data_IF_405511621262
#
_entry.id   IF_405511621262
#
_cell.length_a   1.000
_cell.length_b   1.000
_cell.length_c   1.000
_cell.angle_alpha   90.00
_cell.angle_beta   90.00
_cell.angle_gamma   90.00
#
_symmetry.space_group_name_H-M   'P 1'
#
loop_
_entity.id
_entity.type
_entity.pdbx_description
1 polymer ?
#
# COMPACT_ATOMS: atom_id res chain seq x y z
N UNK A 1 -17.33 24.41 0.88
CA UNK A 1 -16.29 25.32 0.27
C UNK A 1 -15.46 24.05 -0.92
N UNK A 2 -15.13 24.34 -1.93
CA UNK A 2 -14.99 23.54 -2.75
C UNK A 2 -13.22 24.06 -3.20
N UNK A 3 -12.65 22.75 -3.74
CA UNK A 3 -11.09 23.05 -4.18
C UNK A 3 -10.82 22.70 -5.04
N UNK A 4 -10.19 22.59 -6.85
CA UNK A 4 -9.24 22.33 -7.58
C UNK A 4 -8.33 22.44 -7.85
N UNK A 5 -7.33 22.04 -8.31
CA UNK A 5 -6.14 21.52 -8.30
C UNK A 5 -5.70 21.15 -9.33
N UNK A 6 -4.55 21.42 -10.14
CA UNK A 6 -3.78 20.83 -11.07
C UNK A 6 -2.58 20.87 -10.73
N UNK A 7 -1.53 19.47 -11.09
CA UNK A 7 0.26 19.70 -10.48
C UNK A 7 0.72 18.79 -11.11
N UNK A 8 1.97 19.16 -11.54
CA UNK A 8 3.25 18.58 -11.85
C UNK A 8 4.09 18.32 -10.97
N UNK A 9 4.23 16.53 -10.54
CA UNK A 9 5.52 16.90 -9.72
C UNK A 9 6.29 15.35 -10.38
N UNK A 10 7.61 15.08 -8.78
CA UNK A 10 8.11 14.30 -9.51
C UNK A 10 7.74 13.18 -8.43
N UNK A 11 7.88 11.49 -8.62
CA UNK A 11 7.52 10.52 -7.77
C UNK A 11 8.72 10.86 -6.31
N UNK A 12 7.99 10.54 -5.12
CA UNK A 12 8.73 10.80 -3.78
C UNK A 12 9.13 8.89 -3.34
N UNK A 13 8.22 8.46 -4.17
CA UNK A 13 8.14 6.87 -4.03
C UNK A 13 9.08 6.08 -4.51
N UNK A 14 9.81 5.31 -4.24
CA UNK A 14 11.66 4.56 -5.18
C UNK A 14 11.07 3.59 -6.07
N UNK A 15 11.22 3.62 -7.14
CA UNK A 15 10.70 2.30 -8.38
C UNK A 15 12.07 1.47 -8.47
N UNK A 16 11.66 0.28 -7.95
CA UNK A 16 12.72 -1.00 -8.46
C UNK A 16 13.06 -1.13 -9.85
N UNK A 17 14.28 -1.22 -10.13
CA UNK A 17 14.38 -1.52 -11.52
C UNK A 17 15.18 -2.09 -11.65
N UNK A 18 15.43 -2.72 -13.28
CA UNK A 18 16.49 -3.80 -13.04
C UNK A 18 17.36 -3.53 -14.68
N UNK A 19 18.80 -3.96 -14.48
CA UNK A 19 19.56 -4.21 -15.62
C UNK A 19 20.06 -5.18 -16.24
N UNK A 20 20.16 -5.64 -17.29
CA UNK A 20 20.89 -6.99 -17.25
C UNK A 20 22.46 -6.27 -18.22
N UNK A 21 23.14 -7.49 -18.58
CA UNK A 21 24.42 -7.37 -19.15
C UNK A 21 24.28 -8.11 -20.14
N UNK A 22 23.76 -8.55 -20.84
CA UNK A 22 23.09 -9.00 -22.44
C UNK A 22 23.62 -10.71 -21.97
N UNK A 23 24.47 -11.23 -21.05
CA UNK A 23 24.51 -12.31 -20.54
C UNK A 23 23.20 -13.26 -20.54
N UNK A 24 22.82 -13.83 -21.16
CA UNK A 24 21.47 -14.70 -21.27
C UNK A 24 22.08 -16.28 -20.38
N UNK A 25 21.28 -16.39 -19.74
CA UNK A 25 21.55 -17.69 -18.61
C UNK A 25 21.05 -18.73 -19.37
N UNK A 26 21.22 -20.09 -19.38
CA UNK A 26 20.40 -20.94 -19.96
C UNK A 26 19.12 -21.37 -18.90
N UNK A 27 17.74 -21.35 -19.33
CA UNK A 27 16.73 -21.60 -18.20
C UNK A 27 17.06 -22.81 -17.21
N UNK A 28 17.81 -22.98 -17.64
CA UNK A 28 18.11 -25.13 -16.96
C UNK A 28 19.10 -25.46 -15.91
N UNK A 29 19.53 -24.00 -15.57
CA UNK A 29 20.79 -24.01 -14.40
C UNK A 29 20.44 -22.96 -12.92
N UNK A 30 19.69 -23.41 -12.39
CA UNK A 30 19.34 -23.26 -10.87
C UNK A 30 20.97 -21.87 -10.35
N UNK A 31 20.33 -20.71 -10.12
CA UNK A 31 21.56 -19.49 -9.60
C UNK A 31 22.57 -19.73 -8.72
N UNK A 32 21.87 -20.77 -8.02
CA UNK A 32 22.83 -21.29 -7.02
C UNK A 32 24.00 -22.49 -6.70
N UNK A 33 24.05 -22.96 -8.44
CA UNK A 33 25.01 -23.52 -8.77
C UNK A 33 25.76 -22.90 -9.71
N UNK A 34 25.97 -21.75 -10.11
CA UNK A 34 26.53 -21.12 -10.53
C UNK A 34 28.14 -20.36 -10.12
N UNK A 35 28.95 -20.63 -9.66
CA UNK A 35 30.26 -20.32 -8.65
C UNK A 35 30.82 -19.31 -9.58
N UNK A 36 30.63 -18.17 -8.98
CA UNK A 36 31.60 -17.28 -9.80
C UNK A 36 31.50 -16.49 -10.80
N UNK A 37 29.48 -16.55 -10.90
CA UNK A 37 29.07 -15.68 -11.91
C UNK A 37 28.32 -14.68 -11.39
N UNK A 38 28.82 -13.38 -11.11
CA UNK A 38 28.06 -12.28 -11.36
C UNK A 38 26.81 -12.66 -12.09
N UNK A 39 25.29 -13.55 -11.97
CA UNK A 39 24.38 -13.40 -12.31
C UNK A 39 24.17 -12.04 -12.97
N UNK A 40 24.02 -11.78 -14.65
CA UNK A 40 24.51 -11.20 -15.41
C UNK A 40 22.94 -9.43 -15.38
N UNK A 41 22.68 -9.80 -13.77
CA UNK A 41 21.84 -8.56 -13.95
C UNK A 41 22.44 -7.93 -12.78
N UNK A 42 21.80 -6.34 -12.46
CA UNK A 42 22.06 -5.26 -10.96
C UNK A 42 20.53 -4.87 -10.93
N UNK A 43 20.43 -4.19 -10.39
CA UNK A 43 19.15 -3.32 -9.88
C UNK A 43 19.49 -1.69 -10.00
N UNK A 44 19.09 -1.11 -10.15
CA UNK A 44 18.76 0.40 -9.38
C UNK A 44 17.33 1.14 -8.89
N UNK A 45 17.51 2.16 -8.21
CA UNK A 45 16.44 3.25 -8.21
C UNK A 45 16.08 4.07 -8.84
N UNK A 46 14.86 4.67 -8.86
CA UNK A 46 14.37 5.36 -9.61
C UNK A 46 13.32 6.17 -9.26
N UNK A 47 13.33 7.64 -9.59
CA UNK A 47 12.12 8.00 -9.14
C UNK A 47 11.34 8.72 -10.33
N UNK A 48 10.48 8.44 -11.22
CA UNK A 48 9.68 8.55 -11.80
C UNK A 48 9.74 10.01 -11.93
N UNK A 49 9.58 10.83 -13.09
CA UNK A 49 9.21 12.50 -12.77
C UNK A 49 8.14 12.84 -14.11
N UNK A 50 7.33 13.91 -13.77
CA UNK A 50 6.13 14.45 -14.82
C UNK A 50 5.28 13.94 -14.36
N UNK A 51 4.89 13.32 -13.03
CA UNK A 51 3.35 12.88 -12.72
C UNK A 51 2.40 14.12 -12.86
N UNK A 52 1.40 13.82 -13.73
CA UNK A 52 0.08 15.07 -13.48
C UNK A 52 -0.89 14.20 -12.71
N UNK A 53 -1.12 15.20 -12.07
CA UNK A 53 -2.60 15.23 -11.37
C UNK A 53 -3.67 16.23 -11.39
N UNK A 54 -5.00 16.29 -11.60
CA UNK A 54 -6.28 16.60 -11.26
C UNK A 54 -7.02 16.53 -10.20
N UNK A 55 -7.56 17.32 -9.27
CA UNK A 55 -8.41 16.78 -8.15
C UNK A 55 -9.26 18.29 -8.10
N UNK A 56 -10.59 17.59 -7.65
CA UNK A 56 -11.55 18.45 -6.82
C UNK A 56 -11.51 18.03 -5.47
N UNK A 57 -11.83 18.71 -4.49
CA UNK A 57 -12.13 18.34 -3.28
C UNK A 57 -13.35 19.00 -2.42
N UNK A 58 -13.81 18.82 -1.82
CA UNK A 58 -15.28 19.51 -1.28
C UNK A 58 -15.35 19.23 0.02
N UNK A 59 -15.64 20.49 1.31
CA UNK A 59 -15.96 20.18 2.34
C UNK A 59 -16.81 20.97 3.43
N UNK A 60 -18.13 20.64 3.78
CA UNK A 60 -19.29 21.18 4.30
C UNK A 60 -19.57 20.67 5.48
N UNK A 61 -20.66 21.27 6.16
CA UNK A 61 -20.62 21.00 7.83
C UNK A 61 -22.36 20.58 7.72
N UNK A 62 -22.60 19.49 8.37
CA UNK A 62 -23.93 19.54 8.58
C UNK A 62 -24.36 19.21 10.26
N UNK A 63 -24.91 20.44 10.96
CA UNK A 63 -24.57 20.51 12.18
C UNK A 63 -23.26 20.16 13.07
N UNK A 64 -23.50 18.79 13.56
CA UNK A 64 -22.27 18.30 14.96
C UNK A 64 -21.12 17.71 13.24
N UNK A 65 -21.75 17.50 12.13
CA UNK A 65 -21.23 16.76 11.38
C UNK A 65 -20.44 17.57 10.51
N UNK A 66 -19.15 16.93 10.09
CA UNK A 66 -18.31 17.71 8.97
C UNK A 66 -18.05 16.67 8.24
N UNK A 67 -18.19 16.64 6.81
CA UNK A 67 -18.26 15.80 5.74
C UNK A 67 -17.02 16.08 4.49
N UNK A 68 -15.70 16.03 4.16
CA UNK A 68 -15.29 16.38 3.16
C UNK A 68 -15.24 15.09 2.04
N UNK A 69 -14.62 15.75 0.83
CA UNK A 69 -14.33 14.10 0.21
C UNK A 69 -13.68 15.18 -1.08
N UNK A 70 -12.74 14.02 -1.81
CA UNK A 70 -11.99 14.10 -2.48
C UNK A 70 -12.16 13.23 -4.10
N UNK A 71 -12.20 14.03 -5.15
CA UNK A 71 -11.76 13.13 -6.37
C UNK A 71 -10.09 13.58 -6.97
N UNK A 72 -9.08 12.57 -7.32
CA UNK A 72 -8.17 13.03 -8.28
C UNK A 72 -8.18 11.93 -9.05
N UNK A 73 -7.12 12.83 -10.45
CA UNK A 73 -7.26 11.97 -11.64
C UNK A 73 -5.74 11.98 -11.88
N UNK A 74 -4.96 11.01 -12.46
CA UNK A 74 -3.38 10.50 -12.65
C UNK A 74 -3.23 10.09 -14.06
N UNK A 75 -3.39 10.60 -15.04
CA UNK A 75 -3.09 10.37 -16.79
C UNK A 75 -1.92 9.51 -16.58
N UNK A 76 -0.87 9.19 -15.98
CA UNK A 76 0.14 9.06 -16.29
C UNK A 76 1.17 8.64 -14.96
N UNK A 77 0.42 8.00 -13.84
CA UNK A 77 0.82 7.23 -12.50
C UNK A 77 2.08 6.03 -12.92
N UNK A 78 2.89 6.41 -12.34
CA UNK A 78 4.15 4.94 -12.91
C UNK A 78 3.33 4.06 -11.85
N UNK A 79 3.48 2.68 -11.91
CA UNK A 79 2.97 1.45 -10.78
C UNK A 79 4.23 0.50 -11.32
N UNK A 80 4.80 0.12 -9.57
CA UNK A 80 5.50 -0.77 -10.12
C UNK A 80 5.02 -2.12 -10.23
N UNK A 81 6.29 -2.64 -11.74
CA UNK A 81 5.96 -3.76 -11.84
C UNK A 81 6.49 -4.57 -11.24
N UNK A 82 5.54 -6.01 -11.15
CA UNK A 82 6.04 -7.08 -10.00
C UNK A 82 7.82 -7.25 -9.86
N UNK A 83 8.50 -6.89 -8.87
CA UNK A 83 9.81 -7.20 -9.46
C UNK A 83 10.22 -8.75 -9.25
N UNK A 84 9.49 -9.45 -8.37
CA UNK A 84 9.95 -11.03 -9.21
C UNK A 84 9.97 -11.38 -10.61
N UNK A 85 8.89 -10.52 -11.29
CA UNK A 85 8.52 -10.50 -12.91
C UNK A 85 9.87 -9.92 -13.75
N UNK A 86 10.28 -8.74 -13.06
CA UNK A 86 12.00 -7.52 -13.41
C UNK A 86 12.71 -8.61 -13.14
N UNK A 87 12.98 -9.40 -12.01
CA UNK A 87 14.11 -10.37 -11.58
C UNK A 87 13.98 -11.35 -12.34
N UNK A 88 13.27 -12.25 -13.07
CA UNK A 88 13.18 -13.04 -13.69
C UNK A 88 13.38 -12.56 -14.86
N UNK A 89 12.97 -11.54 -15.36
CA UNK A 89 13.05 -11.64 -16.76
C UNK A 89 14.64 -11.23 -17.05
N UNK A 90 15.71 -10.74 -16.28
CA UNK A 90 16.94 -9.85 -16.55
C UNK A 90 17.66 -11.33 -16.01
N UNK A 91 17.16 -12.58 -15.43
CA UNK A 91 18.01 -13.41 -15.44
C UNK A 91 17.92 -14.59 -16.16
N UNK A 92 16.87 -14.46 -17.35
CA UNK A 92 16.88 -14.68 -18.71
C UNK A 92 15.48 -15.64 -18.93
N UNK A 93 14.15 -15.30 -18.17
CA UNK A 93 12.88 -16.41 -17.87
C UNK A 93 12.20 -15.19 -18.70
N UNK A 94 11.65 -16.08 -19.48
CA UNK A 94 10.63 -15.50 -20.82
C UNK A 94 8.95 -14.74 -20.29
N UNK A 95 9.28 -13.39 -19.95
CA UNK A 95 7.63 -13.14 -19.46
C UNK A 95 7.36 -11.61 -20.38
N UNK A 96 6.38 -11.29 -19.73
CA UNK A 96 5.66 -10.03 -20.46
C UNK A 96 7.23 -8.90 -20.26
N UNK A 97 8.09 -8.64 -19.26
CA UNK A 97 8.54 -7.19 -18.30
C UNK A 97 10.12 -7.53 -19.73
N UNK A 98 10.33 -9.13 -19.61
CA UNK A 98 11.32 -9.52 -20.91
C UNK A 98 11.67 -8.37 -22.15
N UNK A 99 10.36 -8.02 -22.78
CA UNK A 99 10.05 -7.54 -24.27
C UNK A 99 10.48 -6.07 -24.17
N UNK A 100 10.71 -5.43 -22.76
CA UNK A 100 10.37 -4.33 -22.14
C UNK A 100 12.44 -4.17 -21.87
N UNK A 101 13.31 -4.88 -22.06
CA UNK A 101 14.49 -4.87 -22.03
C UNK A 101 15.12 -3.62 -23.06
N UNK A 102 15.47 -2.61 -22.67
CA UNK A 102 15.90 -1.68 -24.13
C UNK A 102 17.32 -1.82 -24.12
N UNK A 103 17.83 -1.47 -25.15
CA UNK A 103 19.16 -2.04 -25.96
C UNK A 103 20.29 -1.88 -24.98
N UNK A 104 20.51 -0.73 -24.04
CA UNK A 104 21.54 -0.88 -23.49
C UNK A 104 21.30 -2.14 -22.04
N UNK A 105 20.40 -2.84 -22.36
CA UNK A 105 19.99 -3.49 -20.69
C UNK A 105 19.31 -3.46 -19.73
N UNK A 106 18.89 -2.29 -19.50
CA UNK A 106 18.07 -1.54 -18.67
C UNK A 106 16.56 -2.02 -19.05
N UNK A 107 15.74 -2.20 -17.62
CA UNK A 107 14.53 -2.43 -17.43
C UNK A 107 13.78 -1.58 -16.45
N UNK A 108 13.40 -0.66 -17.02
CA UNK A 108 12.65 0.16 -16.26
C UNK A 108 11.18 -0.42 -15.39
N UNK A 109 11.23 -0.67 -14.47
CA UNK A 109 10.46 -1.23 -13.25
C UNK A 109 9.11 -0.54 -13.14
N UNK A 110 8.53 0.09 -14.29
CA UNK A 110 7.53 0.70 -13.62
C UNK A 110 6.62 1.10 -15.25
N UNK A 111 5.50 1.17 -15.13
CA UNK A 111 4.56 1.32 -16.64
C UNK A 111 3.58 2.30 -15.90
N UNK A 112 3.57 3.66 -16.89
CA UNK A 112 2.43 4.49 -16.82
C UNK A 112 1.24 4.21 -16.61
N UNK A 113 0.30 4.43 -16.22
CA UNK A 113 -1.08 3.99 -16.40
C UNK A 113 -2.20 4.91 -15.68
N UNK A 114 -3.60 5.53 -16.14
CA UNK A 114 -4.25 6.06 -15.79
C UNK A 114 -5.08 5.63 -14.27
N UNK A 115 -4.57 6.52 -13.28
CA UNK A 115 -5.32 6.32 -12.08
C UNK A 115 -6.34 7.28 -11.72
N UNK A 116 -7.09 6.74 -10.93
CA UNK A 116 -7.97 7.62 -10.42
C UNK A 116 -8.39 7.24 -8.97
N UNK A 117 -8.37 8.41 -7.73
CA UNK A 117 -8.83 8.13 -6.35
C UNK A 117 -9.62 8.93 -6.05
N UNK A 118 -10.95 7.75 -5.35
CA UNK A 118 -12.08 8.97 -4.72
C UNK A 118 -11.80 8.41 -2.99
N UNK A 119 -11.55 9.43 -2.54
CA UNK A 119 -12.61 9.57 -0.89
C UNK A 119 -13.02 10.15 -0.22
N UNK A 120 -14.02 9.91 0.59
CA UNK A 120 -14.92 10.92 1.16
C UNK A 120 -14.67 10.08 2.96
N UNK A 121 -14.28 10.96 3.76
CA UNK A 121 -14.63 11.31 5.29
C UNK A 121 -15.61 12.16 6.03
N UNK A 122 -16.08 11.27 7.00
CA UNK A 122 -17.44 11.96 7.80
C UNK A 122 -16.54 12.24 9.51
N UNK A 123 -16.71 12.86 9.76
CA UNK A 123 -16.53 13.45 11.26
C UNK A 123 -17.60 13.87 12.20
N UNK A 124 -17.54 13.09 13.06
CA UNK A 124 -19.14 13.84 13.75
C UNK A 124 -18.67 13.46 15.58
N UNK A 125 -19.50 14.78 16.35
CA UNK A 125 -18.95 14.98 17.82
C UNK A 125 -20.58 14.42 18.13
N UNK A 126 -20.56 13.72 19.39
CA UNK A 126 -21.36 13.51 20.29
C UNK A 126 -20.84 14.03 21.99
N UNK A 127 -21.61 15.01 22.17
CA UNK A 127 -21.33 15.16 23.92
C UNK A 127 -21.83 14.36 24.99
N UNK A 128 -21.82 13.74 25.74
CA UNK A 128 -22.20 13.54 26.94
C UNK A 128 -22.12 11.94 26.87
N UNK A 129 -21.46 11.03 26.40
CA UNK A 129 -21.48 9.74 25.75
C UNK A 129 -20.70 8.69 26.73
N UNK A 130 -21.29 7.75 27.35
CA UNK A 130 -20.74 7.06 28.35
C UNK A 130 -19.95 7.72 29.31
N UNK A 131 -20.46 9.27 29.79
CA UNK A 131 -19.80 9.70 30.66
C UNK A 131 -18.57 10.70 30.44
N UNK A 132 -17.97 10.29 29.01
CA UNK A 132 -17.00 11.15 28.29
C UNK A 132 -17.88 12.69 28.24
N UNK A 133 -17.37 13.79 28.71
CA UNK A 133 -17.50 14.69 27.38
C UNK A 133 -17.75 14.49 26.41
N UNK A 134 -17.05 14.23 25.65
CA UNK A 134 -17.34 13.79 23.95
C UNK A 134 -17.02 12.60 23.56
N UNK A 135 -17.45 12.44 22.43
CA UNK A 135 -17.44 11.45 21.73
C UNK A 135 -16.80 12.00 20.42
N UNK A 136 -15.67 11.65 19.80
CA UNK A 136 -15.34 11.98 18.32
C UNK A 136 -15.43 10.93 17.54
N UNK A 137 -16.21 10.98 16.27
CA UNK A 137 -16.00 9.73 15.36
C UNK A 137 -15.95 9.86 14.19
N UNK A 138 -14.63 9.40 13.37
CA UNK A 138 -14.01 9.51 12.29
C UNK A 138 -14.00 8.47 11.00
N UNK A 139 -14.91 8.44 10.76
CA UNK A 139 -14.75 7.33 9.28
C UNK A 139 -14.05 7.72 7.74
N UNK A 140 -13.78 7.08 7.14
CA UNK A 140 -13.32 7.37 5.59
C UNK A 140 -12.97 6.11 5.00
N UNK A 141 -13.67 5.78 3.57
CA UNK A 141 -14.04 5.49 2.72
C UNK A 141 -12.92 5.43 1.49
N UNK A 142 -12.48 5.11 0.93
CA UNK A 142 -11.23 5.17 -0.22
C UNK A 142 -11.61 4.30 -1.16
N UNK A 143 -11.39 4.73 -2.64
CA UNK A 143 -11.68 3.80 -3.49
C UNK A 143 -10.49 4.12 -4.51
N UNK A 144 -10.30 3.31 -5.42
CA UNK A 144 -9.14 3.65 -6.47
C UNK A 144 -9.80 2.89 -7.98
N UNK A 145 -9.24 3.63 -8.66
CA UNK A 145 -9.51 2.61 -9.97
C UNK A 145 -8.33 2.84 -10.96
N UNK A 146 -7.56 1.69 -11.38
CA UNK A 146 -6.73 2.04 -12.36
C UNK A 146 -6.68 1.49 -14.03
N UNK A 147 -7.02 2.22 -14.74
CA UNK A 147 -7.17 1.56 -16.13
C UNK A 147 -6.43 1.31 -17.37
N UNK A 148 -6.73 0.13 -17.58
CA UNK A 148 -5.76 -0.55 -18.43
C UNK A 148 -4.43 -1.76 -17.74
N UNK A 149 -5.35 -1.81 -16.78
CA UNK A 149 -4.64 -3.51 -15.90
C UNK A 149 -5.37 -4.33 -17.09
N UNK A 150 -4.57 -5.66 -17.20
CA UNK A 150 -5.11 -6.78 -17.70
C UNK A 150 -4.07 -8.04 -16.46
N UNK A 151 -4.65 -8.43 -15.61
CA UNK A 151 -4.10 -9.30 -15.25
C UNK A 151 -4.58 -11.25 -15.71
N UNK A 152 -4.50 -11.34 -16.61
CA UNK A 152 -4.33 -12.40 -17.55
C UNK A 152 -2.94 -12.77 -17.32
N UNK A 153 -2.90 -13.96 -17.38
CA UNK A 153 -1.66 -14.62 -17.68
C UNK A 153 -0.57 -14.49 -18.85
N UNK A 154 0.52 -13.93 -18.71
CA UNK A 154 1.11 -13.46 -20.06
C UNK A 154 1.09 -12.14 -20.04
N UNK A 155 0.62 -11.70 -19.22
CA UNK A 155 0.05 -9.93 -18.99
C UNK A 155 1.11 -8.87 -18.18
N UNK A 156 1.57 -7.75 -17.94
CA UNK A 156 2.29 -7.28 -16.97
C UNK A 156 1.42 -7.16 -15.70
N UNK A 157 1.85 -7.63 -14.84
CA UNK A 157 1.21 -7.67 -12.79
C UNK A 157 2.42 -6.42 -12.61
N UNK A 158 1.23 -5.95 -11.78
CA UNK A 158 1.67 -5.12 -11.03
C UNK A 158 1.57 -5.08 -9.33
N UNK A 159 2.12 -4.27 -8.41
CA UNK A 159 2.34 -4.47 -7.12
C UNK A 159 3.03 -5.90 -6.86
N UNK A 160 2.13 -6.14 -5.66
CA UNK A 160 2.50 -7.52 -5.02
C UNK A 160 4.06 -7.88 -4.57
N UNK A 161 4.15 -7.86 -2.62
CA UNK A 161 5.22 -8.10 -2.29
C UNK A 161 6.03 -9.46 -2.94
N UNK A 162 7.76 -9.09 -2.64
CA UNK A 162 8.40 -10.21 -3.91
C UNK A 162 7.88 -11.31 -2.23
N UNK A 163 7.83 -11.64 -1.14
CA UNK A 163 8.04 -12.68 -0.51
C UNK A 163 6.97 -13.59 -1.07
N UNK A 164 5.74 -13.23 -1.25
CA UNK A 164 5.02 -14.25 -2.05
C UNK A 164 5.39 -14.77 -3.52
N UNK A 165 5.80 -14.55 -3.89
CA UNK A 165 6.74 -14.94 -5.45
C UNK A 165 6.16 -14.82 -6.22
N UNK A 166 6.57 -15.34 -7.53
CA UNK A 166 6.56 -14.79 -8.84
C UNK A 166 5.05 -15.59 -9.58
N UNK A 167 4.11 -16.55 -8.89
CA UNK A 167 3.48 -17.42 -9.49
C UNK A 167 3.69 -18.27 -10.88
N UNK A 168 2.82 -18.00 -11.78
CA UNK A 168 2.94 -18.28 -13.13
C UNK A 168 3.21 -17.36 -14.15
N UNK A 169 4.18 -17.55 -15.02
CA UNK A 169 4.46 -16.40 -16.00
C UNK A 169 4.46 -15.91 -16.91
N UNK A 170 4.02 -17.44 -17.63
CA UNK A 170 3.37 -17.62 -18.73
C UNK A 170 2.52 -18.92 -18.84
N UNK A 171 2.66 -19.70 -18.65
CA UNK A 171 2.34 -21.07 -18.58
C UNK A 171 1.45 -21.75 -17.58
N UNK A 172 -0.03 -21.89 -17.59
CA UNK A 172 -0.24 -22.45 -16.28
C UNK A 172 0.30 -23.82 -15.68
N UNK A 173 0.11 -23.64 -14.48
CA UNK A 173 1.00 -24.66 -13.50
C UNK A 173 2.78 -25.03 -13.72
N UNK A 174 3.08 -24.11 -14.70
CA UNK A 174 4.72 -24.11 -14.56
C UNK A 174 5.63 -23.60 -13.11
N UNK A 175 4.91 -22.93 -12.54
CA UNK A 175 5.65 -22.57 -10.98
C UNK A 175 5.56 -23.65 -10.24
N UNK A 176 4.71 -24.43 -10.04
CA UNK A 176 4.18 -25.76 -9.41
C UNK A 176 4.61 -26.84 -9.71
N UNK A 177 4.98 -27.03 -10.88
CA UNK A 177 5.86 -27.99 -11.41
C UNK A 177 7.07 -28.04 -11.09
N UNK A 178 8.22 -26.61 -11.19
CA UNK A 178 8.94 -26.65 -10.96
C UNK A 178 9.50 -26.04 -9.39
N UNK A 179 8.86 -25.45 -8.36
CA UNK A 179 8.70 -25.59 -7.43
C UNK A 179 7.84 -26.50 -6.05
N UNK A 180 8.39 -27.91 -6.42
CA UNK A 180 7.65 -28.93 -5.70
C UNK A 180 7.68 -28.78 -4.01
N UNK A 181 8.67 -27.91 -3.46
CA UNK A 181 9.37 -27.46 -2.26
C UNK A 181 8.11 -26.63 -1.69
N UNK A 182 7.85 -26.02 -2.34
CA UNK A 182 6.73 -24.89 -1.76
C UNK A 182 5.47 -24.27 -2.86
N UNK A 183 4.58 -25.14 -3.39
CA UNK A 183 3.62 -24.84 -3.91
C UNK A 183 2.62 -23.80 -3.94
N UNK A 184 2.78 -23.31 -2.85
CA UNK A 184 1.94 -22.07 -2.08
C UNK A 184 2.54 -20.93 -2.67
N UNK A 185 3.59 -20.49 -3.13
CA UNK A 185 4.03 -19.49 -3.71
C UNK A 185 3.66 -19.36 -5.20
N UNK A 186 2.96 -20.13 -5.52
CA UNK A 186 3.00 -20.45 -7.08
C UNK A 186 1.53 -19.75 -7.36
N UNK A 187 0.78 -18.90 -6.37
CA UNK A 187 -0.57 -18.32 -6.69
C UNK A 187 -0.38 -17.41 -7.70
N UNK A 188 -1.15 -16.94 -8.55
CA UNK A 188 -1.62 -15.89 -9.75
C UNK A 188 -2.29 -14.92 -8.55
N UNK A 189 -2.84 -14.83 -8.10
CA UNK A 189 -3.62 -13.70 -6.76
C UNK A 189 -2.52 -12.88 -6.51
N UNK A 190 -3.22 -11.86 -6.04
CA UNK A 190 -2.23 -10.52 -5.30
C UNK A 190 -2.01 -9.34 -6.20
N UNK A 191 -2.28 -9.77 -6.96
CA UNK A 191 -1.44 -8.37 -8.04
C UNK A 191 -2.43 -7.68 -7.95
N UNK A 192 -2.08 -6.05 -8.83
CA UNK A 192 -2.90 -5.27 -8.65
C UNK A 192 -4.00 -5.33 -9.26
N UNK A 193 -5.72 -5.14 -9.14
CA UNK A 193 -6.85 -5.39 -10.06
C UNK A 193 -7.12 -3.59 -10.25
N UNK A 194 -8.54 -3.71 -11.24
CA UNK A 194 -8.36 -2.26 -11.68
C UNK A 194 -9.37 -1.63 -10.40
N UNK A 195 -9.96 -2.29 -9.72
CA UNK A 195 -10.24 -1.66 -8.67
C UNK A 195 -9.70 -2.40 -7.37
N UNK A 196 -9.58 -1.07 -6.02
CA UNK A 196 -9.65 -1.42 -4.95
C UNK A 196 -10.17 -0.80 -4.29
N UNK A 197 -10.96 -0.90 -3.06
CA UNK A 197 -11.97 -0.42 -1.21
C UNK A 197 -10.98 -0.63 -0.19
N UNK A 198 -11.18 0.38 0.36
CA UNK A 198 -11.45 0.08 2.13
C UNK A 198 -11.68 1.17 2.82
N UNK A 199 -11.83 0.66 4.12
CA UNK A 199 -12.25 1.98 5.01
C UNK A 199 -11.50 1.98 6.11
N UNK A 200 -11.36 3.37 7.06
CA UNK A 200 -10.91 3.28 8.47
C UNK A 200 -11.94 3.85 9.34
N UNK A 201 -11.97 3.84 10.71
CA UNK A 201 -12.80 4.40 11.23
C UNK A 201 -11.71 4.67 12.92
N UNK A 202 -12.47 5.77 13.78
CA UNK A 202 -11.50 5.67 14.48
C UNK A 202 -12.99 6.35 15.18
N UNK A 203 -12.63 6.39 16.63
CA UNK A 203 -13.94 6.33 17.61
C UNK A 203 -12.91 6.99 19.27
N UNK A 204 -12.53 7.74 19.50
CA UNK A 204 -12.53 8.58 20.77
C UNK A 204 -12.95 8.78 22.08
N UNK A 205 -12.98 9.26 23.19
CA UNK A 205 -14.01 9.58 24.25
C UNK A 205 -12.89 10.47 24.86
N UNK A 206 -13.42 11.82 25.26
CA UNK A 206 -12.49 12.48 26.30
C UNK A 206 -13.66 12.70 27.50
N UNK A 207 -12.76 12.10 28.70
CA UNK A 207 -13.08 12.59 29.97
C UNK A 207 -11.98 13.32 30.41
N UNK A 208 -12.18 14.41 30.86
CA UNK A 208 -11.80 15.74 31.41
C UNK A 208 -11.90 15.57 32.95
N UNK A 209 -11.35 16.09 34.08
CA UNK A 209 -11.53 16.34 36.00
C UNK A 209 -11.33 15.41 36.42
N UNK A 210 -10.39 13.90 36.02
CA UNK A 210 -10.09 12.86 36.88
C UNK A 210 -8.96 13.32 37.68
N UNK A 211 -8.81 13.95 38.75
CA UNK A 211 -8.15 14.22 39.84
C UNK A 211 -6.56 15.45 39.01
N UNK A 212 -7.42 16.08 37.68
CA UNK A 212 -6.50 16.88 37.15
C UNK A 212 -5.76 16.54 36.04
N UNK A 213 -6.30 14.85 35.58
CA UNK A 213 -5.67 14.34 33.97
C UNK A 213 -6.99 14.58 33.32
N UNK A 214 -6.55 14.91 32.22
CA UNK A 214 -7.43 14.33 30.68
C UNK A 214 -7.36 13.14 30.30
N UNK A 215 -8.43 12.15 29.85
CA UNK A 215 -7.81 10.90 29.48
C UNK A 215 -8.89 10.51 28.62
N UNK A 216 -7.79 10.00 27.12
CA UNK A 216 -8.31 10.06 26.10
C UNK A 216 -8.25 8.53 25.40
N UNK A 217 -9.26 7.77 25.71
CA UNK A 217 -9.35 6.37 25.02
C UNK A 217 -9.92 6.58 23.70
N UNK A 218 -9.40 6.04 22.81
CA UNK A 218 -9.02 5.54 21.28
C UNK A 218 -8.97 4.41 20.88
N UNK A 219 -9.70 3.96 19.60
CA UNK A 219 -9.77 3.00 18.99
C UNK A 219 -10.06 3.29 17.50
N UNK A 220 -9.08 2.49 17.03
CA UNK A 220 -8.70 2.55 15.51
C UNK A 220 -8.97 0.45 14.91
N UNK A 221 -9.61 0.90 13.68
CA UNK A 221 -9.80 0.07 12.52
C UNK A 221 -9.69 0.24 11.33
N UNK A 222 -9.04 -0.17 10.60
CA UNK A 222 -8.66 -0.15 8.82
C UNK A 222 -9.10 -1.60 8.24
N UNK A 223 -9.72 -1.51 7.02
CA UNK A 223 -9.76 -2.89 6.48
C UNK A 223 -10.11 -2.38 4.87
N UNK A 224 -8.92 -3.17 4.01
CA UNK A 224 -9.00 -2.71 2.96
C UNK A 224 -9.97 -4.50 2.00
N UNK A 225 -10.81 -3.74 1.91
CA UNK A 225 -11.93 -4.58 1.68
C UNK A 225 -12.22 -5.76 0.18
N UNK A 226 -11.72 -5.23 -0.74
CA UNK A 226 -11.63 -5.58 -1.84
C UNK A 226 -10.79 -5.27 -3.14
N UNK A 227 -10.22 -5.69 -3.47
CA UNK A 227 -8.78 -6.06 -4.36
C UNK A 227 -7.73 -5.27 -3.79
N UNK A 228 -6.63 -5.10 -5.06
CA UNK A 228 -5.34 -4.77 -4.59
C UNK A 228 -4.64 -3.50 -5.74
N UNK A 229 -4.61 -2.64 -5.07
CA UNK A 229 -3.90 -1.54 -5.74
C UNK A 229 -2.40 -0.96 -4.58
N UNK A 230 -2.26 0.46 -5.01
CA UNK A 230 -1.25 1.24 -4.35
C UNK A 230 -1.40 1.81 -2.88
N UNK A 231 -3.20 1.40 -2.66
CA UNK A 231 -3.58 1.94 -1.06
C UNK A 231 -3.77 0.68 -0.06
N UNK A 232 -4.26 -0.15 -1.26
CA UNK A 232 -5.07 -1.02 -0.62
C UNK A 232 -4.71 -2.56 -0.76
N UNK A 233 -5.16 -3.63 -0.17
CA UNK A 233 -4.63 -4.77 0.05
C UNK A 233 -5.48 -5.97 0.57
N UNK A 234 -6.56 -6.16 -0.27
CA UNK A 234 -7.48 -6.81 0.05
C UNK A 234 -7.62 -7.79 1.09
N UNK A 235 -8.24 -8.05 2.04
CA UNK A 235 -8.86 -8.69 3.16
C UNK A 235 -7.46 -7.88 4.11
N UNK A 236 -6.70 -7.28 4.03
CA UNK A 236 -5.73 -6.78 5.16
C UNK A 236 -6.34 -6.36 6.20
N UNK A 237 -6.52 -5.85 7.66
CA UNK A 237 -6.66 -5.30 8.84
C UNK A 237 -5.99 -4.83 9.35
N UNK A 238 -6.13 -3.86 10.41
CA UNK A 238 -5.00 -3.49 11.54
C UNK A 238 -6.42 -2.93 12.20
N UNK A 239 -5.95 -3.26 13.60
CA UNK A 239 -7.47 -2.70 15.17
C UNK A 239 -6.29 -1.96 15.52
N UNK A 240 -6.22 -0.62 16.47
CA UNK A 240 -5.19 0.11 17.41
C UNK A 240 -6.26 0.50 18.45
N UNK A 241 -5.94 0.02 19.91
CA UNK A 241 -6.64 0.32 20.73
C UNK A 241 -5.62 1.16 21.27
N UNK A 242 -5.82 2.91 22.01
CA UNK A 242 -5.23 3.95 22.70
C UNK A 242 -5.46 4.16 23.88
N UNK A 243 -4.76 4.96 25.00
CA UNK A 243 -4.81 5.74 26.02
C UNK A 243 -4.02 6.17 25.99
N UNK A 244 -4.59 7.98 25.91
CA UNK A 244 -3.23 9.23 25.97
C UNK A 244 -3.99 9.54 27.66
N UNK A 245 -2.88 10.20 28.37
CA UNK A 245 -3.26 10.73 29.61
C UNK A 245 -2.64 12.11 29.51
N UNK A 246 -3.34 13.38 29.80
CA UNK A 246 -2.78 15.09 29.92
C UNK A 246 -3.09 15.20 31.47
N UNK A 247 -1.38 15.62 32.02
CA UNK A 247 -2.09 16.49 33.37
C UNK A 247 -1.74 17.59 33.28
N UNK A 248 -2.64 18.69 33.34
CA UNK A 248 -2.30 20.24 33.87
C UNK A 248 -1.55 20.38 32.39
N UNK A 249 -2.33 19.82 31.27
CA UNK A 249 -1.93 20.35 30.24
C UNK A 249 0.04 20.74 29.99
N UNK A 250 0.38 20.14 30.58
CA UNK A 250 2.08 20.14 30.83
C UNK A 250 2.70 18.76 30.83
N UNK A 251 1.99 17.89 31.51
CA UNK A 251 2.86 16.42 31.05
C UNK A 251 1.69 15.59 30.16
N UNK A 252 2.37 14.49 29.58
CA UNK A 252 1.66 13.79 28.21
C UNK A 252 2.35 12.48 28.52
N UNK A 253 1.20 11.49 28.25
CA UNK A 253 1.68 10.10 28.24
C UNK A 253 0.59 9.38 26.97
N UNK A 254 1.33 8.47 26.72
CA UNK A 254 0.19 7.56 25.93
C UNK A 254 0.69 6.16 25.90
N UNK A 255 -0.05 5.36 25.59
CA UNK A 255 0.05 3.85 25.28
C UNK A 255 -0.78 3.06 24.28
N UNK A 256 -0.08 2.55 23.01
CA UNK A 256 -0.86 2.20 22.46
C UNK A 256 -0.69 0.86 21.64
N UNK A 257 -1.51 -0.24 21.58
CA UNK A 257 -1.10 -1.68 20.73
C UNK A 257 -1.88 -1.86 19.57
N UNK A 258 -1.03 -1.92 18.59
CA UNK A 258 -1.21 -2.38 17.15
C UNK A 258 -1.76 -3.51 16.75
N UNK A 259 -2.51 -4.32 16.41
CA UNK A 259 -2.58 -5.81 15.72
C UNK A 259 -2.98 -5.46 13.89
N UNK A 260 -2.09 -6.76 13.41
CA UNK A 260 -2.58 -6.59 12.05
C UNK A 260 -2.91 -8.19 11.89
N UNK A 261 -3.57 -7.84 10.80
CA UNK A 261 -4.12 -9.16 10.84
C UNK A 261 -5.58 -9.60 8.98
N UNK A 262 -5.70 -10.40 8.97
CA UNK A 262 -6.45 -10.75 7.68
C UNK A 262 -5.24 -10.77 6.34
N UNK A 263 -5.95 -11.20 5.17
CA UNK A 263 -5.53 -10.87 3.59
C UNK A 263 -4.60 -11.79 3.57
N UNK A 264 -4.82 -12.41 2.11
CA UNK A 264 -3.56 -13.65 2.04
C UNK A 264 -2.22 -12.91 1.99
N UNK A 265 -2.17 -12.01 1.37
CA UNK A 265 -0.85 -11.01 0.91
C UNK A 265 -0.31 -10.25 1.80
N UNK A 266 -0.92 -9.95 3.05
CA UNK A 266 -0.80 -8.93 4.24
C UNK A 266 0.72 -9.49 4.37
N UNK A 267 2.16 -8.76 4.07
CA UNK A 267 3.27 -8.79 4.66
C UNK A 267 3.38 -8.12 5.97
N UNK A 268 2.26 -7.62 6.82
CA UNK A 268 2.09 -7.60 8.06
C UNK A 268 1.55 -7.96 9.17
N UNK A 269 0.83 -9.10 8.66
CA UNK A 269 -0.11 -9.79 9.90
C UNK A 269 0.51 -10.33 11.01
N UNK A 270 2.45 -10.38 10.91
CA UNK A 270 3.39 -11.05 12.48
C UNK A 270 4.00 -9.39 12.56
N UNK A 271 3.26 -8.42 12.34
CA UNK A 271 4.11 -6.90 12.44
C UNK A 271 3.56 -5.99 13.58
N UNK A 272 2.81 -6.89 14.34
CA UNK A 272 2.29 -5.96 16.10
C UNK A 272 2.69 -5.54 16.71
N UNK A 273 3.00 -4.64 17.46
CA UNK A 273 3.81 -3.55 18.20
C UNK A 273 2.60 -2.82 19.13
N UNK A 274 3.53 -2.79 20.75
CA UNK A 274 3.00 -1.70 21.62
C UNK A 274 3.90 -0.56 21.30
N UNK A 275 3.64 0.72 21.66
CA UNK A 275 4.25 2.01 21.99
C UNK A 275 3.91 2.92 22.61
N UNK A 276 4.94 3.14 23.70
CA UNK A 276 4.67 4.14 24.76
C UNK A 276 5.52 5.42 24.66
N UNK A 277 4.79 6.65 24.86
CA UNK A 277 5.61 7.75 24.57
C UNK A 277 5.00 8.44 26.31
N UNK A 278 5.84 9.64 26.59
CA UNK A 278 5.75 10.19 27.73
C UNK A 278 6.79 11.62 27.19
N UNK A 279 5.97 12.70 27.65
CA UNK A 279 6.59 14.21 26.94
C UNK A 279 5.97 14.92 27.84
N UNK A 280 7.00 16.61 27.67
CA UNK A 280 6.58 17.64 28.48
C UNK A 280 6.69 18.53 27.86
N UNK A 281 5.46 19.68 28.30
CA UNK A 281 5.51 20.45 27.57
C UNK A 281 5.86 21.78 28.50
N UNK A 282 6.62 22.48 27.60
CA UNK A 282 7.52 23.65 28.69
C UNK A 282 6.68 25.32 28.55
#
# INVERSE_FOLDING_TARGET
EFGFYAMNYHSRNPIYSTSTNGVAYPAAVPVSQLPGVNAGGSYFIEYPEDIRMYGVSFQTSLGTTAVSGEISYRPNQPLQISSNDLTAAVLGASNPATARIEANGDLHGYKRLPVTQAQVTVLNFIDNVLGAERLTLIGEVGYNHISGIDSSLGELRFGRDSLYGSGDLTTPGACAASNTADPSTCTNSGFYTDNSWGYRAVASLDYNGFAGVALTPALAFSHDVDGYGPNFNEGAMAANIGLTAVYNNKYNASINYTNFFGGDFNANTDRDFAAVSVGVNF
#
